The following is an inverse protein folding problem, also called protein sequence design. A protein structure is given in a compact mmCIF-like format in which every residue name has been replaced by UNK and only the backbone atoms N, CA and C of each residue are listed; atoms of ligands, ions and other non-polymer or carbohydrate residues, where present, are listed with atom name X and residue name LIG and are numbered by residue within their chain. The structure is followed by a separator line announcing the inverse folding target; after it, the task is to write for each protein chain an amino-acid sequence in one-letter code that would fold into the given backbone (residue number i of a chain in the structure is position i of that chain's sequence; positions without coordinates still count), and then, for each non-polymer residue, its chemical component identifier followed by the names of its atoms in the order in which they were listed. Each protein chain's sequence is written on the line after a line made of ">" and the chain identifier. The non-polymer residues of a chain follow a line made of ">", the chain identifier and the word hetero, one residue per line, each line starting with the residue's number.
data_IF_453630009646
#
_entry.id   IF_453630009646
#
_cell.length_a   1.000
_cell.length_b   1.000
_cell.length_c   1.000
_cell.angle_alpha   90.00
_cell.angle_beta   90.00
_cell.angle_gamma   90.00
#
_symmetry.space_group_name_H-M   'P 1'
#
loop_
_entity.id
_entity.type
_entity.pdbx_description
1 polymer ?
#
# COMPACT_ATOMS: atom_id res chain seq x y z
N UNK A 1 -13.31 -20.31 8.35
CA UNK A 1 -13.38 -20.56 6.77
C UNK A 1 -12.76 -19.59 5.83
N UNK A 2 -11.23 -19.68 5.38
CA UNK A 2 -10.70 -18.62 4.49
C UNK A 2 -11.89 -18.31 3.21
N UNK A 3 -12.58 -17.10 3.05
CA UNK A 3 -13.04 -16.75 1.91
C UNK A 3 -12.68 -15.89 1.27
N UNK A 4 -12.29 -16.77 0.33
CA UNK A 4 -11.48 -16.74 -0.98
C UNK A 4 -11.83 -15.16 -1.63
N UNK A 5 -10.61 -13.81 -1.35
CA UNK A 5 -10.65 -13.00 -1.47
C UNK A 5 -10.78 -12.97 -3.07
N UNK A 6 -12.32 -12.77 -3.85
CA UNK A 6 -12.36 -12.61 -5.18
C UNK A 6 -11.50 -11.31 -5.39
N UNK A 7 -10.65 -11.56 -6.39
CA UNK A 7 -9.49 -9.86 -6.90
C UNK A 7 -10.69 -9.42 -7.86
N UNK A 8 -11.25 -8.94 -8.06
CA UNK A 8 -11.93 -7.60 -8.85
C UNK A 8 -11.22 -6.46 -9.15
N UNK A 9 -11.42 -7.16 -10.53
CA UNK A 9 -10.91 -5.58 -11.35
C UNK A 9 -11.87 -4.91 -11.54
N UNK A 10 -12.04 -3.41 -11.50
CA UNK A 10 -12.79 -2.37 -11.87
C UNK A 10 -12.24 -1.14 -12.30
N UNK A 11 -12.68 -0.74 -13.75
CA UNK A 11 -12.63 0.84 -13.68
C UNK A 11 -12.64 1.66 -12.84
N UNK A 12 -11.30 2.23 -13.19
CA UNK A 12 -11.38 3.74 -12.02
C UNK A 12 -12.20 4.78 -12.61
N UNK A 13 -13.37 5.55 -12.36
CA UNK A 13 -14.20 6.58 -12.58
C UNK A 13 -13.62 7.89 -13.39
N UNK A 14 -14.41 7.62 -14.71
CA UNK A 14 -14.12 8.99 -15.59
C UNK A 14 -13.35 10.56 -14.86
N UNK A 15 -14.31 10.51 -13.61
CA UNK A 15 -14.42 11.67 -12.92
C UNK A 15 -12.70 11.84 -12.25
N UNK A 16 -12.27 10.69 -11.72
CA UNK A 16 -11.11 10.25 -11.10
C UNK A 16 -9.65 10.30 -12.33
N UNK A 17 -10.34 10.45 -13.96
CA UNK A 17 -9.03 9.64 -14.35
C UNK A 17 -8.31 11.33 -15.07
N UNK A 18 -7.24 10.88 -14.92
CA UNK A 18 -6.14 12.23 -15.65
C UNK A 18 -6.60 11.80 -17.38
N UNK A 19 -6.90 12.28 -18.08
CA UNK A 19 -6.68 12.42 -19.56
C UNK A 19 -5.53 12.80 -20.08
N UNK A 20 -4.60 11.76 -20.06
CA UNK A 20 -2.93 12.21 -20.43
C UNK A 20 -2.93 12.17 -21.70
N UNK A 21 -3.66 12.13 -22.56
CA UNK A 21 -3.33 12.20 -24.33
C UNK A 21 -2.51 10.65 -24.57
N UNK A 22 -2.34 10.95 -26.21
CA UNK A 22 -1.00 9.86 -26.48
C UNK A 22 0.04 11.04 -25.98
N UNK A 23 0.83 10.76 -25.30
CA UNK A 23 1.74 11.25 -24.72
C UNK A 23 3.00 10.71 -25.59
N UNK A 24 3.08 9.94 -26.34
CA UNK A 24 4.09 9.60 -27.19
C UNK A 24 5.45 8.90 -26.15
N UNK A 25 4.85 8.55 -25.41
CA UNK A 25 5.68 7.47 -24.23
C UNK A 25 5.37 6.55 -24.49
N UNK A 26 7.10 5.25 -24.46
CA UNK A 26 6.97 3.95 -24.76
C UNK A 26 7.71 2.79 -23.79
N UNK A 27 7.12 1.74 -23.52
CA UNK A 27 7.63 1.05 -22.63
C UNK A 27 7.72 1.42 -21.03
N UNK A 28 9.00 1.60 -20.03
CA UNK A 28 8.50 1.78 -18.63
C UNK A 28 7.96 3.40 -18.09
N UNK A 29 8.40 4.07 -19.51
CA UNK A 29 7.83 5.81 -18.96
C UNK A 29 6.71 5.53 -18.89
N UNK A 30 5.75 4.80 -19.46
CA UNK A 30 4.44 4.97 -19.61
C UNK A 30 4.05 4.66 -18.24
N UNK A 31 4.81 3.61 -17.33
CA UNK A 31 4.38 3.49 -15.69
C UNK A 31 4.56 4.64 -15.49
N UNK A 32 5.40 5.33 -15.41
CA UNK A 32 5.75 6.93 -14.17
C UNK A 32 4.54 7.91 -14.67
N UNK A 33 3.88 8.02 -15.80
CA UNK A 33 2.57 8.63 -15.75
C UNK A 33 1.38 8.46 -14.84
N UNK A 34 0.95 9.90 -14.19
CA UNK A 34 0.05 9.96 -13.09
C UNK A 34 -1.46 9.61 -14.19
N UNK A 35 -1.74 8.55 -14.14
CA UNK A 35 -3.31 8.36 -15.01
C UNK A 35 -4.55 8.33 -13.93
N UNK A 36 -4.65 9.23 -13.22
CA UNK A 36 -5.65 9.45 -12.13
C UNK A 36 -5.59 10.14 -10.60
N UNK A 37 -6.11 10.35 -9.90
CA UNK A 37 -6.43 11.15 -8.49
C UNK A 37 -6.28 9.64 -6.94
N UNK A 38 -6.11 8.49 -8.06
CA UNK A 38 -5.17 7.07 -7.05
C UNK A 38 -4.44 7.07 -7.81
N UNK A 39 -2.87 7.62 -8.14
CA UNK A 39 -2.22 6.35 -9.05
C UNK A 39 -1.32 5.40 -8.51
N UNK A 40 -1.38 5.54 -7.51
CA UNK A 40 -0.55 4.06 -6.98
C UNK A 40 -1.58 2.52 -6.90
N UNK A 41 -2.68 2.90 -7.37
CA UNK A 41 -3.58 1.50 -7.54
C UNK A 41 -4.69 1.70 -8.61
N UNK A 42 -3.85 2.56 -10.10
CA UNK A 42 -4.52 2.77 -11.50
C UNK A 42 -3.01 2.02 -11.71
N UNK A 43 -3.58 0.62 -12.86
CA UNK A 43 -3.08 0.12 -13.93
C UNK A 43 -3.14 1.56 -15.17
N UNK A 44 -2.57 0.63 -16.18
CA UNK A 44 -2.12 1.52 -17.58
C UNK A 44 -3.64 1.47 -18.52
N UNK A 45 -4.30 0.19 -18.33
CA UNK A 45 -5.70 0.43 -18.79
C UNK A 45 -6.75 0.70 -18.15
N UNK A 46 -6.21 1.97 -17.08
CA UNK A 46 -7.05 2.39 -16.12
C UNK A 46 -8.26 1.36 -15.36
N UNK A 47 -8.01 0.26 -15.06
CA UNK A 47 -8.27 -0.51 -14.53
C UNK A 47 -7.47 -0.37 -12.50
N UNK A 48 -8.10 -0.76 -11.70
CA UNK A 48 -7.52 -1.21 -10.52
C UNK A 48 -8.36 -2.81 -9.32
N UNK A 49 -7.20 -3.28 -9.05
CA UNK A 49 -7.46 -4.17 -7.90
C UNK A 49 -8.08 -3.87 -6.79
N UNK A 50 -9.54 -4.21 -7.02
CA UNK A 50 -10.33 -3.54 -5.49
C UNK A 50 -10.95 -4.55 -4.48
N UNK A 51 -10.85 -4.33 -3.38
CA UNK A 51 -11.38 -4.98 -2.17
C UNK A 51 -12.60 -4.69 -1.33
N UNK A 52 -13.36 -4.85 -1.40
CA UNK A 52 -14.28 -3.83 -0.24
C UNK A 52 -14.33 -4.97 1.60
N UNK A 53 -14.43 -3.21 1.94
CA UNK A 53 -14.45 -3.58 3.76
C UNK A 53 -16.23 -3.56 3.90
N UNK A 54 -16.43 -4.53 4.48
CA UNK A 54 -17.72 -4.18 5.44
C UNK A 54 -18.20 -3.84 6.32
N UNK A 55 -18.76 -3.29 6.85
CA UNK A 55 -19.16 -2.89 8.59
C UNK A 55 -19.31 -4.29 9.35
N UNK A 56 -20.31 -5.01 8.74
CA UNK A 56 -21.09 -6.50 9.40
C UNK A 56 -19.90 -7.48 9.00
N UNK A 57 -18.67 -7.40 8.77
CA UNK A 57 -17.54 -8.00 8.62
C UNK A 57 -16.07 -7.72 9.23
N UNK A 58 -16.12 -6.40 9.27
CA UNK A 58 -14.72 -6.20 9.48
C UNK A 58 -15.22 -4.22 10.38
N UNK A 59 -15.97 -4.29 11.34
CA UNK A 59 -16.14 -3.03 11.93
C UNK A 59 -15.00 -1.93 12.11
N UNK A 60 -13.32 -2.39 12.47
CA UNK A 60 -12.72 -1.61 12.93
C UNK A 60 -11.68 -1.16 11.47
N UNK A 61 -12.06 -1.80 10.48
CA UNK A 61 -10.97 -1.49 9.55
C UNK A 61 -11.91 -0.42 8.93
N UNK A 62 -13.52 -0.91 8.54
CA UNK A 62 -14.52 -0.25 8.06
C UNK A 62 -14.52 1.35 8.04
N UNK A 63 -14.22 1.33 9.84
CA UNK A 63 -14.03 2.82 10.46
C UNK A 63 -13.01 3.60 10.03
N UNK A 64 -11.90 2.79 10.23
CA UNK A 64 -10.57 3.15 9.72
C UNK A 64 -10.77 4.12 8.22
N UNK A 65 -11.09 3.10 7.05
CA UNK A 65 -11.48 3.95 5.63
C UNK A 65 -12.30 4.82 5.84
N UNK A 66 -13.33 4.73 6.82
CA UNK A 66 -14.58 6.13 7.04
C UNK A 66 -14.20 7.28 7.51
N UNK A 67 -13.02 6.99 8.24
CA UNK A 67 -12.77 8.35 9.09
C UNK A 67 -11.46 8.53 8.27
N UNK A 68 -10.79 7.81 7.17
CA UNK A 68 -9.71 8.39 6.48
C UNK A 68 -10.19 9.42 5.26
N UNK A 69 -12.06 9.05 4.46
CA UNK A 69 -12.51 9.13 3.70
C UNK A 69 -13.01 10.91 4.45
N UNK A 70 -13.46 10.84 5.69
CA UNK A 70 -14.19 11.86 6.09
C UNK A 70 -12.85 12.90 6.12
N UNK A 71 -11.51 12.82 6.26
CA UNK A 71 -11.03 13.67 6.83
C UNK A 71 -10.13 14.25 5.51
N UNK A 72 -9.80 13.05 4.42
CA UNK A 72 -8.81 13.25 2.89
C UNK A 72 -10.05 13.34 1.97
N UNK A 73 -11.34 13.17 1.85
CA UNK A 73 -12.01 13.28 0.51
C UNK A 73 -11.84 12.04 0.06
N UNK A 74 -10.99 10.74 0.19
CA UNK A 74 -10.61 9.05 -0.55
C UNK A 74 -11.08 8.73 0.52
N UNK A 75 -12.00 7.52 -0.39
CA UNK A 75 -12.55 6.63 0.23
C UNK A 75 -11.34 5.06 0.37
N UNK A 76 -10.73 5.53 -0.48
CA UNK A 76 -9.65 4.38 -0.85
C UNK A 76 -8.04 4.52 -0.04
N UNK A 77 -7.71 3.39 0.52
CA UNK A 77 -7.00 3.25 0.57
C UNK A 77 -5.89 1.52 0.13
N UNK A 78 -4.31 2.08 0.05
CA UNK A 78 -3.46 0.87 -0.53
C UNK A 78 -3.61 -0.23 0.56
N UNK A 79 -3.99 -1.47 0.27
CA UNK A 79 -3.40 -2.62 0.54
C UNK A 79 -2.35 -3.43 0.07
N UNK A 80 -1.28 -3.98 0.80
CA UNK A 80 -0.10 -4.51 0.10
C UNK A 80 0.45 -5.70 1.59
N UNK A 81 0.90 -6.51 1.18
CA UNK A 81 1.82 -7.37 2.06
C UNK A 81 3.03 -6.39 2.46
N UNK A 82 2.98 -6.65 3.78
CA UNK A 82 3.70 -5.97 4.33
C UNK A 82 5.44 -6.74 4.40
N UNK A 83 6.16 -6.38 4.10
CA UNK A 83 7.86 -7.00 3.49
C UNK A 83 8.24 -5.90 2.52
N UNK A 84 9.17 -6.27 2.61
CA UNK A 84 10.41 -5.65 1.39
C UNK A 84 10.41 -6.91 0.61
N UNK A 85 10.73 -6.26 -1.03
CA UNK A 85 11.45 -7.48 -1.88
C UNK A 85 12.61 -8.22 -1.28
N UNK A 86 12.00 -9.46 -1.43
CA UNK A 86 13.08 -10.70 -0.83
C UNK A 86 12.80 -11.25 0.89
N UNK A 87 12.14 -10.37 1.40
CA UNK A 87 11.87 -10.76 2.50
C UNK A 87 10.88 -11.23 2.88
N UNK A 88 10.38 -12.66 3.87
CA UNK A 88 8.95 -13.56 3.82
C UNK A 88 8.25 -11.73 4.96
N UNK A 89 6.96 -12.62 4.14
CA UNK A 89 5.83 -11.42 4.88
C UNK A 89 5.81 -11.64 6.66
N UNK A 90 5.67 -10.31 6.94
CA UNK A 90 6.04 -9.73 7.97
C UNK A 90 4.94 -10.82 8.89
N UNK A 91 5.34 -11.67 10.33
CA UNK A 91 4.46 -12.23 11.06
C UNK A 91 4.94 -12.28 12.67
N UNK A 92 5.35 -11.24 13.28
CA UNK A 92 5.86 -11.33 14.13
C UNK A 92 5.72 -9.35 14.37
N UNK A 93 5.51 -9.44 15.27
CA UNK A 93 5.75 -7.53 15.97
C UNK A 93 6.80 -6.76 15.68
N UNK A 94 8.16 -7.87 15.80
CA UNK A 94 9.52 -7.91 15.89
C UNK A 94 9.97 -7.98 14.41
N UNK A 95 9.18 -8.55 13.24
CA UNK A 95 9.86 -8.18 12.23
C UNK A 95 8.75 -7.20 11.48
N UNK A 96 7.95 -6.90 12.22
CA UNK A 96 6.82 -5.84 11.63
C UNK A 96 8.26 -4.49 11.83
N UNK A 97 8.31 -4.48 13.17
CA UNK A 97 9.30 -3.47 13.47
C UNK A 97 10.61 -3.28 13.12
N UNK A 98 11.11 -4.32 12.34
CA UNK A 98 12.62 -4.65 11.58
C UNK A 98 12.11 -3.78 10.20
N UNK A 99 10.92 -3.97 9.79
CA UNK A 99 10.49 -4.00 8.18
C UNK A 99 10.58 -2.66 8.17
N UNK A 100 9.59 -1.88 9.06
CA UNK A 100 9.20 -0.55 9.34
C UNK A 100 11.04 0.39 9.50
N UNK A 101 11.73 -0.72 10.19
CA UNK A 101 13.04 0.80 10.46
C UNK A 101 13.57 0.60 9.14
N UNK A 102 13.74 -0.53 8.22
CA UNK A 102 14.65 -1.05 7.20
C UNK A 102 14.13 -0.22 6.00
N UNK A 103 12.59 0.20 6.24
CA UNK A 103 12.01 1.06 5.17
C UNK A 103 11.75 2.70 5.13
N UNK A 104 11.37 3.22 4.28
CA UNK A 104 11.21 5.07 4.04
C UNK A 104 9.92 5.08 4.93
N UNK A 105 9.05 4.42 5.05
CA UNK A 105 7.72 4.23 6.22
C UNK A 105 7.92 5.64 7.24
N UNK A 106 7.01 6.55 7.11
CA UNK A 106 6.94 7.30 8.56
C UNK A 106 6.70 6.74 9.79
N UNK A 107 5.25 6.09 9.82
CA UNK A 107 4.66 6.05 11.06
C UNK A 107 4.16 4.13 11.09
N UNK A 108 4.45 3.60 11.70
CA UNK A 108 3.70 1.94 11.96
C UNK A 108 2.99 2.13 13.15
N UNK A 109 2.12 1.70 12.78
CA UNK A 109 0.54 1.29 13.37
C UNK A 109 -0.02 0.06 13.99
N UNK A 110 0.28 -0.64 15.16
CA UNK A 110 0.73 -1.96 15.16
C UNK A 110 0.05 -2.19 16.55
N UNK A 111 -1.12 -3.00 16.57
CA UNK A 111 -2.56 -2.78 17.65
C UNK A 111 -3.01 -1.70 18.40
N UNK A 112 -2.13 -1.55 19.43
CA UNK A 112 -2.74 -0.40 20.32
C UNK A 112 -1.26 0.79 20.00
N UNK A 113 -0.66 0.66 19.75
CA UNK A 113 1.21 1.37 19.42
C UNK A 113 1.07 1.75 18.15
N UNK A 114 1.49 3.14 18.46
CA UNK A 114 1.90 4.29 16.87
C UNK A 114 3.53 4.31 17.52
N UNK A 115 4.04 3.60 16.64
CA UNK A 115 5.75 4.39 16.17
C UNK A 115 6.00 5.38 15.17
N UNK A 116 6.54 6.54 15.78
CA UNK A 116 6.72 7.35 14.52
C UNK A 116 8.47 7.08 14.45
N UNK A 117 8.98 7.15 13.13
CA UNK A 117 10.37 6.46 12.76
C UNK A 117 11.01 7.55 13.34
N UNK A 118 11.31 8.83 13.37
CA UNK A 118 12.23 9.98 13.66
C UNK A 118 12.13 9.46 15.39
N UNK A 119 11.48 8.79 16.15
CA UNK A 119 11.03 8.98 17.82
C UNK A 119 12.21 7.22 17.89
N UNK A 120 12.20 6.84 16.95
CA UNK A 120 12.95 5.24 17.06
C UNK A 120 14.39 5.44 17.74
N UNK A 121 14.91 4.96 18.54
CA UNK A 121 16.52 4.73 18.51
C UNK A 121 16.96 4.10 17.15
N UNK A 122 18.10 4.78 17.23
CA UNK A 122 19.06 4.45 16.17
C UNK A 122 19.17 2.62 15.64
N UNK A 123 18.44 2.53 14.33
CA UNK A 123 18.65 1.48 14.07
C UNK A 123 20.03 0.77 12.94
N UNK A 124 20.50 0.26 13.67
CA UNK A 124 21.92 -0.22 12.69
C UNK A 124 22.19 -1.53 11.92
N UNK A 125 21.18 -1.72 11.36
CA UNK A 125 20.99 -3.29 10.37
C UNK A 125 20.38 -2.52 9.17
N UNK A 126 19.64 -0.99 8.77
CA UNK A 126 19.35 -0.57 7.68
C UNK A 126 19.63 -0.88 6.43
N UNK A 127 21.14 -1.25 6.30
CA UNK A 127 21.72 -1.45 4.81
C UNK A 127 21.59 -2.87 4.82
N UNK A 128 21.81 -3.56 6.39
CA UNK A 128 22.20 -5.38 5.83
C UNK A 128 21.02 -6.24 5.15
N UNK A 129 20.24 -5.44 5.04
CA UNK A 129 18.48 -6.71 4.71
C UNK A 129 19.13 -7.59 3.48
N UNK A 130 19.78 -6.45 2.43
CA UNK A 130 20.15 -7.11 1.28
C UNK A 130 21.14 -8.02 0.97
N UNK A 131 21.98 -8.06 2.03
CA UNK A 131 22.90 -9.54 2.24
C UNK A 131 22.45 -10.54 2.85
N UNK A 132 21.11 -10.56 3.94
CA UNK A 132 20.29 -11.34 4.42
C UNK A 132 19.23 -11.91 3.33
N UNK A 133 18.78 -11.20 2.49
CA UNK A 133 17.52 -11.66 1.65
C UNK A 133 18.20 -11.26 0.26
N UNK A 134 19.16 -12.31 -0.47
CA UNK A 134 19.28 -12.43 -1.95
C UNK A 134 18.21 -12.53 -2.62
N UNK A 135 18.27 -11.61 -3.74
CA UNK A 135 17.54 -11.68 -5.26
C UNK A 135 18.30 -12.98 -5.75
N UNK A 136 17.04 -13.86 -5.94
CA UNK A 136 17.72 -14.71 -7.06
C UNK A 136 18.18 -14.37 -8.34
#
# INVERSE_FOLDING_TARGET
>A
EFRRVLFRSADVKESLRNNTGDTGLFGLDRLRQVRSAIPAVTHIDYSARIQTVHQETNPEYYSLIKRFHEKSGCAVIVNTSFNVRGEPIVCTPEDAYKCFMRTEMDMLAIGDFLLIKHEQPFFDDKDKWGEEYKLD
#
